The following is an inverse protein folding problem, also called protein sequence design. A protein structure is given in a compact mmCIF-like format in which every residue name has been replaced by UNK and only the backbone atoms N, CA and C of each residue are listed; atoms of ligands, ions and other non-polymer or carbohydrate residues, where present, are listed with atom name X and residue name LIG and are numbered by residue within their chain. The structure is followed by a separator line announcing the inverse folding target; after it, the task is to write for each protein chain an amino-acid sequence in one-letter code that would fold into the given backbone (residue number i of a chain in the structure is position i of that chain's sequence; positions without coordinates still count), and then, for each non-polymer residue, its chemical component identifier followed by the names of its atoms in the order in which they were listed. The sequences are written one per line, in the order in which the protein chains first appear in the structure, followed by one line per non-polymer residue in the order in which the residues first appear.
data_IF_218607804607
#
_entry.id   IF_218607804607
#
_cell.length_a   1.000
_cell.length_b   1.000
_cell.length_c   1.000
_cell.angle_alpha   90.00
_cell.angle_beta   90.00
_cell.angle_gamma   90.00
#
_symmetry.space_group_name_H-M   'P 1'
#
loop_
_entity.id
_entity.type
_entity.pdbx_description
1 polymer ?
#
# COMPACT_ATOMS: atom_id res chain seq x y z
N UNK A 1 12.84 28.54 49.46
CA UNK A 1 11.99 27.69 48.89
C UNK A 1 10.77 28.08 48.22
N UNK A 2 11.14 28.49 46.63
CA UNK A 2 10.64 29.28 45.68
C UNK A 2 9.27 28.63 45.84
N UNK A 3 7.88 29.27 46.04
CA UNK A 3 6.40 29.57 46.57
C UNK A 3 6.32 29.65 44.84
N UNK A 4 5.85 28.60 43.94
CA UNK A 4 5.47 28.93 42.74
C UNK A 4 3.85 28.86 42.34
N UNK A 5 3.19 29.57 43.00
CA UNK A 5 1.97 30.08 42.66
C UNK A 5 0.97 29.00 41.60
N UNK A 6 -0.02 28.74 42.68
CA UNK A 6 -0.90 27.73 42.02
C UNK A 6 -1.56 28.12 40.58
N UNK A 7 -1.50 29.24 40.13
CA UNK A 7 -1.88 30.05 38.97
C UNK A 7 -1.00 29.83 37.81
N UNK A 8 0.17 30.02 38.15
CA UNK A 8 1.35 29.61 37.39
C UNK A 8 1.40 28.14 36.43
N UNK A 9 0.98 27.36 37.76
CA UNK A 9 0.79 25.74 37.10
C UNK A 9 -0.59 25.37 36.32
N UNK A 10 -1.66 25.95 36.77
CA UNK A 10 -2.50 25.85 35.56
C UNK A 10 -2.50 26.63 34.60
N UNK A 11 -1.52 27.45 34.00
CA UNK A 11 -1.36 27.91 32.84
C UNK A 11 -0.26 27.09 31.81
N UNK A 12 0.55 26.65 32.68
CA UNK A 12 1.47 25.70 32.43
C UNK A 12 0.33 24.51 31.75
N UNK A 13 -0.52 23.74 32.43
CA UNK A 13 -1.38 22.61 32.02
C UNK A 13 -2.07 23.36 30.65
N UNK A 14 -2.85 24.12 30.68
CA UNK A 14 -3.48 24.45 29.17
C UNK A 14 -2.71 25.16 28.23
N UNK A 15 -1.17 25.20 28.52
CA UNK A 15 -0.23 25.30 27.38
C UNK A 15 0.19 23.95 27.08
N UNK A 16 0.12 22.91 27.90
CA UNK A 16 0.12 21.50 27.40
C UNK A 16 -1.03 21.07 26.61
N UNK A 17 -2.48 21.27 27.09
CA UNK A 17 -3.43 21.23 25.74
C UNK A 17 -3.47 21.65 24.79
N UNK A 18 -3.62 22.99 24.92
CA UNK A 18 -2.70 23.82 23.69
C UNK A 18 -1.72 23.02 22.50
N UNK A 19 -0.99 22.30 23.18
CA UNK A 19 -0.32 21.79 22.04
C UNK A 19 -0.67 20.68 21.57
N UNK A 20 -1.58 20.02 22.44
CA UNK A 20 -1.99 18.50 21.89
C UNK A 20 -3.25 19.09 20.88
N UNK A 21 -4.07 20.22 20.99
CA UNK A 21 -4.58 20.33 19.71
C UNK A 21 -4.29 20.77 18.26
N UNK A 22 -2.98 20.62 18.74
CA UNK A 22 -1.98 21.41 17.29
C UNK A 22 -1.42 19.89 16.73
N UNK A 23 -1.35 18.92 17.56
CA UNK A 23 -0.84 17.53 17.14
C UNK A 23 -2.01 16.66 16.68
N UNK A 24 -3.04 17.09 17.49
CA UNK A 24 -4.46 16.30 16.64
C UNK A 24 -5.03 16.65 15.26
N UNK A 25 -4.58 18.25 14.86
CA UNK A 25 -5.28 19.10 13.52
C UNK A 25 -4.02 17.94 12.40
N UNK A 26 -3.21 17.68 12.44
CA UNK A 26 -2.49 17.22 11.56
C UNK A 26 -2.35 15.19 11.46
N UNK A 27 -2.68 14.74 12.51
CA UNK A 27 -3.34 13.63 12.55
C UNK A 27 -4.42 13.26 12.18
N UNK A 28 -5.46 13.99 12.07
CA UNK A 28 -7.35 14.13 11.11
C UNK A 28 -6.61 14.67 9.66
N UNK A 29 -6.10 15.43 9.90
CA UNK A 29 -6.01 15.76 8.25
C UNK A 29 -4.95 15.28 7.12
N UNK A 30 -4.20 14.30 7.76
CA UNK A 30 -3.39 13.24 7.64
C UNK A 30 -4.62 12.01 6.93
N UNK A 31 -5.17 11.89 8.04
CA UNK A 31 -6.14 10.74 8.02
C UNK A 31 -7.47 11.44 6.88
N UNK A 32 -7.67 12.54 6.75
CA UNK A 32 -8.52 13.27 5.73
C UNK A 32 -8.25 12.78 4.13
N UNK A 33 -6.92 13.61 4.36
CA UNK A 33 -6.12 13.28 3.10
C UNK A 33 -6.18 11.84 2.62
N UNK A 34 -5.64 10.88 3.22
CA UNK A 34 -5.63 9.75 2.89
C UNK A 34 -7.13 8.55 2.50
N UNK A 35 -8.00 9.42 3.56
CA UNK A 35 -9.73 8.98 3.25
C UNK A 35 -9.83 9.87 1.66
N UNK A 36 -9.54 10.54 1.58
CA UNK A 36 -10.17 11.48 0.27
C UNK A 36 -9.31 10.83 -1.35
N UNK A 37 -7.84 10.38 -0.70
CA UNK A 37 -7.31 9.89 -2.01
C UNK A 37 -7.44 8.19 -1.79
N UNK A 38 -8.44 8.25 -2.57
CA UNK A 38 -9.01 6.74 -3.15
C UNK A 38 -8.53 5.78 -3.61
N UNK A 39 -7.29 6.01 -4.06
CA UNK A 39 -6.60 4.40 -4.61
C UNK A 39 -5.69 3.61 -3.69
N UNK A 40 -5.71 3.71 -2.49
CA UNK A 40 -4.70 2.77 -1.49
C UNK A 40 -4.90 3.32 -0.28
N UNK A 41 -6.01 1.90 0.28
CA UNK A 41 -6.53 1.79 1.58
C UNK A 41 -5.32 1.32 2.16
N UNK A 42 -4.20 1.10 2.25
CA UNK A 42 -3.47 0.46 2.79
C UNK A 42 -2.33 1.69 4.15
N UNK A 43 -2.54 2.52 3.55
CA UNK A 43 -1.54 3.69 4.58
C UNK A 43 -2.48 3.64 5.72
N UNK A 44 -4.09 3.86 5.45
CA UNK A 44 -4.99 3.85 6.99
C UNK A 44 -4.96 2.95 7.75
N UNK A 45 -4.75 1.68 7.10
CA UNK A 45 -4.53 0.16 8.10
C UNK A 45 -3.31 0.44 8.57
N UNK A 46 -1.96 0.92 7.95
CA UNK A 46 -0.74 0.72 8.72
C UNK A 46 -0.84 2.09 9.92
N UNK A 47 -1.71 2.96 9.65
CA UNK A 47 -1.42 4.03 10.30
C UNK A 47 -2.52 3.55 12.03
N UNK A 48 -3.81 2.39 11.67
CA UNK A 48 -4.37 2.63 12.95
C UNK A 48 -3.76 1.35 13.54
N UNK A 49 -2.61 0.18 13.14
CA UNK A 49 -2.39 -0.55 13.47
C UNK A 49 -1.02 -0.02 14.27
N UNK A 50 -0.51 0.94 13.73
CA UNK A 50 0.44 1.32 14.45
C UNK A 50 0.12 2.37 15.94
N UNK A 51 -1.23 2.88 15.83
CA UNK A 51 -2.01 3.95 17.11
C UNK A 51 -1.95 2.62 18.23
N UNK A 52 -2.52 1.40 17.76
CA UNK A 52 -2.62 0.14 18.21
C UNK A 52 -1.79 -0.31 19.14
N UNK A 53 -0.41 -0.60 18.63
CA UNK A 53 0.45 -1.37 18.97
C UNK A 53 1.21 0.15 19.76
N UNK A 54 1.01 1.19 19.72
CA UNK A 54 1.64 2.30 20.54
C UNK A 54 0.86 2.04 22.62
N UNK A 55 -0.77 2.44 21.52
CA UNK A 55 -1.77 1.90 22.63
C UNK A 55 -0.92 1.18 23.95
N UNK A 56 -1.33 -0.35 23.05
CA UNK A 56 -1.15 -1.40 24.17
C UNK A 56 0.31 -1.66 25.01
N UNK A 57 1.13 -0.67 24.19
CA UNK A 57 2.86 -0.91 24.94
C UNK A 57 2.54 -0.03 25.79
N UNK A 58 1.98 1.07 25.64
CA UNK A 58 1.73 1.96 27.35
C UNK A 58 0.74 1.56 28.16
N UNK A 59 0.09 0.62 28.05
CA UNK A 59 -0.97 -0.51 29.15
C UNK A 59 0.34 -1.06 29.69
N UNK A 60 0.98 -1.91 28.63
CA UNK A 60 2.60 -2.63 29.40
C UNK A 60 2.95 -2.08 30.57
N UNK A 61 3.71 -1.02 29.92
CA UNK A 61 4.58 -0.14 30.72
C UNK A 61 3.83 0.17 32.01
N UNK A 62 2.73 1.29 32.02
CA UNK A 62 1.70 1.07 33.06
C UNK A 62 1.67 0.37 33.94
N UNK A 63 1.28 -1.36 33.72
CA UNK A 63 1.29 -2.26 34.31
C UNK A 63 2.51 -3.03 34.74
N UNK A 64 3.47 -2.71 34.46
CA UNK A 64 4.66 -2.98 35.05
C UNK A 64 5.09 -2.14 35.98
N UNK A 65 5.06 -0.65 35.76
CA UNK A 65 5.18 0.52 36.73
C UNK A 65 4.40 0.06 37.89
N UNK A 66 3.03 -0.23 37.69
CA UNK A 66 2.41 -0.63 38.92
C UNK A 66 2.66 -1.86 40.05
N UNK A 67 2.97 -3.29 38.54
CA UNK A 67 3.60 -3.69 39.57
C UNK A 67 5.14 -3.71 40.43
N UNK A 68 5.81 -2.80 39.91
CA UNK A 68 7.37 -2.93 40.02
C UNK A 68 7.33 -2.06 41.63
N UNK A 69 6.64 -0.61 41.53
CA UNK A 69 6.19 0.32 42.58
C UNK A 69 5.20 -0.63 43.67
N UNK A 70 4.53 -2.10 43.55
CA UNK A 70 3.91 -2.05 44.48
C UNK A 70 2.70 -2.23 44.33
N UNK A 71 1.58 -2.72 44.42
CA UNK A 71 -0.09 -2.39 44.81
C UNK A 71 0.38 -1.79 45.97
N UNK A 72 -0.19 -0.54 46.03
CA UNK A 72 0.09 0.73 47.33
C UNK A 72 -1.32 -0.76 48.17
N UNK A 73 -1.07 -0.60 49.57
CA UNK A 73 -2.17 -1.21 50.13
C UNK A 73 -2.28 0.15 50.67
N UNK A 74 -4.04 0.87 50.25
CA UNK A 74 -4.09 1.90 50.83
C UNK A 74 -4.45 2.39 52.20
N UNK A 75 -4.19 1.25 53.17
CA UNK A 75 -4.49 1.13 54.55
C UNK A 75 -3.25 1.92 55.37
N UNK A 76 -2.12 1.49 54.47
CA UNK A 76 -1.22 2.25 55.35
C UNK A 76 -0.09 3.29 54.82
N UNK A 77 -0.80 3.99 54.18
CA UNK A 77 -0.68 5.90 54.54
C UNK A 77 -1.03 6.65 54.98
N UNK A 78 -0.59 6.89 56.00
CA UNK A 78 -1.26 7.80 56.82
C UNK A 78 -1.29 8.93 56.35
N UNK A 79 -2.45 9.61 55.88
CA UNK A 79 -3.00 11.27 56.04
C UNK A 79 -1.77 12.41 56.37
N UNK A 80 -0.69 12.57 56.03
CA UNK A 80 -0.31 13.55 56.01
C UNK A 80 1.29 13.93 56.15
N UNK A 81 2.06 12.24 56.09
CA UNK A 81 3.15 12.19 55.90
C UNK A 81 3.48 12.83 54.08
N UNK A 82 4.78 13.36 53.88
CA UNK A 82 5.33 13.77 52.31
C UNK A 82 5.90 12.35 52.52
N UNK A 83 5.32 11.43 51.70
CA UNK A 83 6.16 10.27 51.23
C UNK A 83 7.05 10.76 50.14
N UNK A 84 8.61 10.91 50.26
CA UNK A 84 9.64 11.16 49.31
C UNK A 84 9.78 9.78 48.76
N UNK A 85 9.29 9.97 47.26
CA UNK A 85 9.24 8.87 46.59
C UNK A 85 10.21 8.96 45.67
N UNK A 86 11.56 8.54 45.60
CA UNK A 86 13.16 8.74 45.19
C UNK A 86 12.90 7.87 43.98
N UNK A 87 12.45 8.63 43.08
CA UNK A 87 11.71 8.13 41.34
C UNK A 87 13.17 8.57 40.61
N UNK A 88 14.01 7.45 40.42
CA UNK A 88 15.18 7.56 39.69
C UNK A 88 14.20 8.14 38.05
N UNK A 89 15.19 8.84 37.69
CA UNK A 89 15.00 9.79 36.35
C UNK A 89 14.91 8.91 35.34
N UNK A 90 13.79 8.87 34.27
CA UNK A 90 14.45 8.03 33.13
C UNK A 90 15.11 8.73 32.65
N UNK A 91 16.43 8.08 31.74
CA UNK A 91 17.42 8.96 31.21
C UNK A 91 16.88 9.77 30.32
N UNK A 92 17.47 10.83 29.48
CA UNK A 92 17.60 11.59 28.94
C UNK A 92 17.28 10.61 27.79
N UNK A 93 18.25 9.98 27.80
CA UNK A 93 18.84 9.22 26.45
C UNK A 93 17.63 8.36 26.21
N UNK A 94 16.55 7.64 27.29
CA UNK A 94 15.19 7.01 27.42
C UNK A 94 13.99 7.78 26.26
N UNK A 95 14.14 9.11 26.85
CA UNK A 95 13.20 9.85 25.92
C UNK A 95 13.11 10.55 24.62
N UNK A 96 14.65 10.62 24.50
CA UNK A 96 15.20 11.18 23.23
C UNK A 96 15.33 10.23 22.58
N UNK A 97 15.68 8.87 22.41
CA UNK A 97 15.80 7.78 21.61
C UNK A 97 14.82 7.82 20.60
N UNK A 98 13.46 7.56 20.96
CA UNK A 98 12.24 7.38 20.16
C UNK A 98 11.94 8.61 19.24
N UNK A 99 12.49 10.08 19.57
CA UNK A 99 12.72 11.33 18.96
C UNK A 99 13.53 10.60 17.48
N UNK A 100 14.78 10.47 18.40
CA UNK A 100 15.90 10.16 17.68
C UNK A 100 15.84 9.40 16.24
N UNK A 101 15.22 7.75 16.97
CA UNK A 101 15.28 7.18 15.91
C UNK A 101 13.89 7.54 14.83
N UNK A 102 12.52 8.12 15.08
CA UNK A 102 11.57 8.63 14.35
C UNK A 102 12.49 9.61 13.27
N UNK A 103 13.21 10.43 14.00
CA UNK A 103 14.00 11.67 12.88
C UNK A 103 14.92 10.66 11.75
N UNK A 104 15.75 10.00 12.13
CA UNK A 104 16.02 9.69 11.59
C UNK A 104 15.78 8.35 10.40
N UNK A 105 14.92 7.72 10.98
CA UNK A 105 13.96 6.59 10.22
C UNK A 105 13.39 7.89 9.09
N UNK A 106 12.80 8.89 9.25
CA UNK A 106 12.66 9.67 8.64
C UNK A 106 13.20 10.37 7.36
N UNK A 107 14.94 10.89 7.95
CA UNK A 107 15.96 11.14 7.40
C UNK A 107 16.27 10.07 5.81
N UNK A 108 16.34 9.02 7.01
CA UNK A 108 17.14 8.08 6.12
C UNK A 108 16.32 7.70 4.69
N UNK A 109 14.98 7.46 4.92
CA UNK A 109 13.67 7.18 4.30
C UNK A 109 13.84 8.36 3.07
N UNK A 110 13.77 9.70 3.35
CA UNK A 110 13.84 10.81 2.16
C UNK A 110 15.49 10.46 1.48
N UNK A 111 16.08 10.68 2.24
CA UNK A 111 17.91 10.11 1.25
C UNK A 111 17.15 8.91 0.33
N UNK A 112 16.51 7.87 1.01
CA UNK A 112 16.64 6.70 -0.08
C UNK A 112 15.65 6.97 -1.40
N UNK A 113 14.73 7.38 -0.86
CA UNK A 113 13.46 8.55 -1.75
C UNK A 113 14.27 9.18 -3.23
N UNK A 114 14.95 9.70 -2.51
CA UNK A 114 15.69 10.83 -3.62
C UNK A 114 16.72 10.11 -4.54
N UNK A 115 17.40 9.34 -4.14
CA UNK A 115 18.32 8.30 -4.84
C UNK A 115 17.73 8.04 -5.99
N UNK A 116 16.51 7.46 -6.01
CA UNK A 116 15.64 6.66 -6.71
C UNK A 116 14.61 7.34 -7.07
N UNK A 117 14.18 7.76 -8.24
CA UNK A 117 13.16 8.32 -8.67
C UNK A 117 11.82 8.05 -9.26
N UNK A 118 11.24 6.58 -8.93
CA UNK A 118 10.19 5.79 -9.38
C UNK A 118 8.87 6.43 -9.13
N UNK A 119 8.15 6.73 -9.64
CA UNK A 119 6.80 7.03 -9.57
C UNK A 119 5.78 6.53 -8.66
N UNK A 120 5.60 6.79 -7.46
CA UNK A 120 5.11 6.31 -5.94
C UNK A 120 5.38 6.77 -4.32
N UNK A 121 6.65 6.66 -4.70
CA UNK A 121 7.72 7.08 -3.03
C UNK A 121 7.05 7.70 -2.61
N UNK A 122 7.04 9.17 -2.80
CA UNK A 122 6.34 10.77 -1.80
C UNK A 122 4.78 9.95 -0.99
N UNK A 123 3.92 9.22 -1.79
CA UNK A 123 2.94 8.75 -1.08
C UNK A 123 3.56 7.44 0.00
N UNK A 124 4.40 6.73 -0.15
CA UNK A 124 4.76 5.59 0.90
C UNK A 124 5.43 6.50 1.95
N UNK A 125 6.16 7.08 1.89
CA UNK A 125 6.92 8.49 2.65
C UNK A 125 5.99 8.71 3.69
N UNK A 126 4.76 9.79 3.14
CA UNK A 126 3.80 10.35 3.66
C UNK A 126 3.09 8.91 4.50
N UNK A 127 3.06 7.85 3.94
CA UNK A 127 2.66 6.74 4.92
C UNK A 127 3.27 6.51 6.09
N UNK A 128 4.62 6.07 5.92
CA UNK A 128 5.31 5.78 7.30
C UNK A 128 5.74 7.01 8.43
N UNK A 129 5.59 8.16 7.60
CA UNK A 129 5.26 9.04 9.05
C UNK A 129 3.85 9.27 9.66
N UNK A 130 2.75 8.86 9.00
CA UNK A 130 1.85 8.70 9.49
C UNK A 130 1.64 7.48 10.32
N UNK A 131 2.41 6.78 9.98
CA UNK A 131 2.05 5.33 10.88
C UNK A 131 3.07 6.29 12.35
N UNK A 132 4.14 6.37 12.38
CA UNK A 132 5.07 6.55 13.34
C UNK A 132 4.51 8.12 14.00
N UNK A 133 3.64 8.67 13.52
CA UNK A 133 3.08 9.90 14.61
C UNK A 133 1.85 9.16 15.06
N UNK A 134 1.07 8.42 14.15
CA UNK A 134 -0.21 7.61 15.03
C UNK A 134 0.37 6.80 15.93
N UNK A 135 1.48 5.76 16.29
CA UNK A 135 2.20 5.41 16.89
C UNK A 135 2.28 6.01 18.31
N UNK A 136 3.50 7.67 18.41
CA UNK A 136 3.74 8.51 19.14
C UNK A 136 2.72 8.49 19.51
N UNK A 137 1.18 9.59 19.28
CA UNK A 137 -0.02 9.85 19.87
C UNK A 137 -0.91 8.80 20.28
N UNK A 138 -0.69 7.22 20.32
CA UNK A 138 -0.98 6.08 20.85
C UNK A 138 -0.92 6.10 21.95
N UNK A 139 0.16 5.84 22.14
CA UNK A 139 1.12 5.81 23.17
C UNK A 139 0.92 7.07 24.65
N UNK A 140 1.19 8.13 23.75
CA UNK A 140 0.33 9.14 24.95
C UNK A 140 -0.34 9.47 25.29
N UNK A 141 -1.23 8.99 25.01
CA UNK A 141 -3.32 9.17 24.98
C UNK A 141 -3.28 7.96 25.98
N UNK A 142 -2.63 6.77 25.84
CA UNK A 142 -2.87 5.59 26.80
C UNK A 142 -2.37 6.20 28.42
N UNK A 143 -1.17 6.27 28.18
CA UNK A 143 -0.13 7.19 29.48
C UNK A 143 -0.97 7.65 29.90
N UNK A 144 -1.35 9.02 29.48
CA UNK A 144 -2.29 10.02 30.32
C UNK A 144 -3.72 9.55 30.83
N UNK A 145 -4.18 8.69 29.76
CA UNK A 145 -5.43 8.53 30.56
C UNK A 145 -5.49 7.15 31.64
N UNK A 146 -4.86 6.45 31.46
CA UNK A 146 -3.77 5.38 32.35
C UNK A 146 -3.36 5.80 33.83
N UNK A 147 -2.31 7.00 33.45
CA UNK A 147 -1.97 7.52 34.59
C UNK A 147 -2.60 8.53 35.56
N UNK A 148 -3.79 9.49 34.60
CA UNK A 148 -4.90 10.32 35.15
C UNK A 148 -5.27 9.61 35.99
N UNK A 149 -6.23 7.77 35.59
CA UNK A 149 -7.02 7.06 36.51
C UNK A 149 -6.34 6.29 37.28
N UNK A 150 -4.65 6.04 37.39
CA UNK A 150 -4.38 5.42 38.79
C UNK A 150 -3.90 6.33 39.63
N UNK A 151 -3.61 7.95 39.52
CA UNK A 151 -3.61 8.51 40.23
C UNK A 151 -5.20 9.09 41.02
N UNK A 152 -6.45 9.38 40.39
CA UNK A 152 -7.64 9.05 40.92
C UNK A 152 -8.07 7.61 41.39
N UNK A 153 -7.58 6.72 41.58
CA UNK A 153 -7.74 5.35 42.07
C UNK A 153 -7.22 5.45 43.52
N UNK A 154 -6.16 5.74 43.71
CA UNK A 154 -5.19 5.91 45.16
C UNK A 154 -5.35 7.46 45.25
N UNK A 155 -5.56 7.74 45.21
CA UNK A 155 -6.33 9.75 45.72
C UNK A 155 -4.96 9.82 45.94
N UNK A 156 -3.48 10.07 45.15
CA UNK A 156 -2.46 11.04 44.86
C UNK A 156 -2.53 11.06 43.35
N UNK A 157 -2.43 12.42 43.09
CA UNK A 157 -1.58 13.13 42.26
C UNK A 157 -0.19 13.23 42.29
N UNK A 158 0.81 12.70 41.57
CA UNK A 158 2.14 12.72 41.02
C UNK A 158 2.50 13.77 40.38
N UNK A 159 3.11 14.69 40.86
CA UNK A 159 3.24 15.76 40.13
C UNK A 159 5.01 15.73 39.85
N UNK A 160 5.84 15.77 38.75
CA UNK A 160 7.20 16.03 38.61
C UNK A 160 7.55 17.36 38.09
N UNK A 161 8.40 18.04 38.94
CA UNK A 161 8.91 19.89 39.43
C UNK A 161 9.06 20.02 37.62
N UNK A 162 8.98 20.86 37.23
CA UNK A 162 9.56 20.62 35.80
C UNK A 162 10.84 21.32 36.52
N UNK A 163 11.89 20.71 35.83
CA UNK A 163 13.19 20.94 35.97
C UNK A 163 13.40 21.98 35.12
N UNK A 164 13.65 23.22 35.31
CA UNK A 164 13.97 24.62 34.08
C UNK A 164 15.36 24.84 33.88
N UNK A 165 16.13 23.78 34.20
CA UNK A 165 17.69 23.88 33.82
C UNK A 165 17.89 22.63 33.25
N UNK A 166 18.41 22.24 31.51
CA UNK A 166 18.49 21.19 31.32
C UNK A 166 19.56 20.69 31.38
N UNK A 167 20.56 20.83 32.74
CA UNK A 167 22.26 21.09 32.39
C UNK A 167 22.51 20.78 33.45
N UNK A 168 21.77 20.55 34.99
CA UNK A 168 22.41 20.27 36.19
C UNK A 168 21.41 18.92 36.73
N UNK A 169 22.21 17.86 36.98
CA UNK A 169 22.17 16.54 37.69
C UNK A 169 21.73 16.56 38.74
N UNK A 170 20.16 17.41 39.21
CA UNK A 170 19.49 17.25 40.32
C UNK A 170 18.58 15.97 39.98
N UNK A 171 18.19 15.01 41.52
CA UNK A 171 17.79 14.32 41.43
C UNK A 171 15.84 15.10 41.14
N UNK A 172 14.85 14.48 40.60
CA UNK A 172 13.42 15.21 40.50
C UNK A 172 12.87 14.08 41.41
N UNK A 173 12.70 15.19 42.54
CA UNK A 173 11.84 14.66 43.38
C UNK A 173 10.17 14.73 42.97
N UNK A 174 9.80 13.60 42.48
CA UNK A 174 8.43 13.92 42.62
C UNK A 174 7.17 13.43 44.16
N UNK A 175 6.36 14.78 43.68
CA UNK A 175 5.71 14.88 45.11
C UNK A 175 4.64 14.13 44.57
N UNK A 176 4.06 13.48 45.98
CA UNK A 176 2.72 13.06 45.35
C UNK A 176 1.66 13.74 46.67
N UNK A 177 0.46 14.31 46.14
CA UNK A 177 -0.10 15.11 47.23
C UNK A 177 -1.39 14.29 47.22
N UNK A 178 -2.04 13.76 48.54
CA UNK A 178 -3.02 13.18 48.72
C UNK A 178 -4.35 14.37 48.09
N UNK A 179 -4.91 13.74 47.81
CA UNK A 179 -6.41 14.54 46.78
C UNK A 179 -7.84 13.58 46.84
N UNK A 180 -8.31 14.03 48.49
CA UNK A 180 -9.87 13.46 48.04
C UNK A 180 -9.70 11.83 48.70
N UNK A 181 -10.97 12.02 49.02
CA UNK A 181 -11.19 10.19 49.32
C UNK A 181 -11.32 9.83 47.94
N UNK A 182 -10.69 8.51 47.80
CA UNK A 182 -11.19 7.65 46.33
C UNK A 182 -12.17 7.93 45.90
N UNK A 183 -12.32 8.66 44.80
CA UNK A 183 -14.03 8.57 44.42
C UNK A 183 -14.18 6.99 43.44
N UNK A 184 -14.85 6.28 43.96
CA UNK A 184 -15.42 5.39 43.39
C UNK A 184 -15.19 5.36 41.59
N UNK A 185 -13.93 5.77 41.13
CA UNK A 185 -13.81 5.67 39.96
C UNK A 185 -14.48 4.74 39.08
N UNK A 186 -15.36 5.61 38.48
CA UNK A 186 -16.49 4.79 37.41
C UNK A 186 -15.76 3.87 36.38
N UNK A 187 -16.18 2.36 36.72
CA UNK A 187 -15.22 1.49 36.06
C UNK A 187 -15.74 1.47 34.62
N UNK A 188 -15.13 2.80 33.89
CA UNK A 188 -15.06 2.48 32.25
C UNK A 188 -14.91 1.18 32.09
N UNK A 189 -15.01 -0.36 31.45
CA UNK A 189 -14.26 -1.49 31.49
C UNK A 189 -13.20 -0.86 30.50
N UNK A 190 -11.85 -0.53 30.91
CA UNK A 190 -10.62 -0.99 29.98
C UNK A 190 -10.95 -1.96 28.69
N UNK A 191 -11.38 -3.06 29.03
CA UNK A 191 -11.93 -4.20 28.05
C UNK A 191 -13.04 -3.95 26.98
N UNK A 192 -13.88 -2.82 27.44
CA UNK A 192 -14.83 -2.23 26.43
C UNK A 192 -13.91 -1.28 25.29
N UNK A 193 -13.51 -0.37 25.90
CA UNK A 193 -12.36 0.00 24.77
C UNK A 193 -11.18 -0.55 23.91
N UNK A 194 -10.86 -1.34 24.80
CA UNK A 194 -10.16 -2.15 23.67
C UNK A 194 -10.78 -3.24 22.81
N UNK A 195 -11.92 -3.87 23.36
CA UNK A 195 -13.14 -4.50 22.48
C UNK A 195 -13.33 -3.46 21.29
N UNK A 196 -13.85 -1.98 21.57
CA UNK A 196 -14.05 -1.25 20.53
C UNK A 196 -13.29 -1.14 19.48
N UNK A 197 -11.99 -0.99 19.82
CA UNK A 197 -10.75 -0.47 19.04
C UNK A 197 -10.19 -1.82 18.29
N UNK A 198 -10.29 -3.00 18.77
CA UNK A 198 -10.06 -4.15 18.02
C UNK A 198 -11.66 -4.26 17.20
N UNK A 199 -12.66 -3.92 17.04
CA UNK A 199 -13.76 -3.95 16.31
C UNK A 199 -13.62 -3.20 15.30
N UNK A 200 -13.42 -1.74 15.75
CA UNK A 200 -13.50 -0.88 14.38
C UNK A 200 -11.64 -1.33 13.41
N UNK A 201 -10.51 -1.77 13.83
CA UNK A 201 -9.49 -2.17 13.19
C UNK A 201 -10.24 -3.68 12.47
N UNK A 202 -10.91 -4.95 13.28
CA UNK A 202 -11.54 -5.70 12.20
C UNK A 202 -12.16 -5.25 10.91
N UNK A 203 -13.30 -4.17 11.55
CA UNK A 203 -14.04 -3.85 10.64
C UNK A 203 -13.50 -2.80 9.20
N UNK A 204 -12.91 -2.37 9.40
CA UNK A 204 -11.52 -1.44 8.51
C UNK A 204 -11.01 -2.67 7.72
N UNK A 205 -10.55 -3.52 8.06
CA UNK A 205 -9.86 -4.78 7.49
C UNK A 205 -10.74 -5.67 6.59
N UNK A 206 -11.49 -6.03 7.39
CA UNK A 206 -12.93 -7.06 6.73
C UNK A 206 -13.51 -5.41 4.99
N UNK A 207 -13.53 -4.35 5.22
CA UNK A 207 -13.96 -3.45 4.47
C UNK A 207 -12.86 -3.03 3.26
N UNK A 208 -11.54 -3.67 3.23
CA UNK A 208 -10.48 -3.58 2.96
C UNK A 208 -10.02 -5.13 2.06
N UNK A 209 -10.35 -6.09 2.85
CA UNK A 209 -10.23 -7.50 2.26
C UNK A 209 -11.40 -7.37 1.02
N UNK A 210 -12.63 -6.76 1.76
CA UNK A 210 -13.88 -6.66 0.48
C UNK A 210 -13.11 -6.13 -0.57
N UNK A 211 -12.87 -4.82 -0.93
CA UNK A 211 -12.11 -4.31 -1.82
C UNK A 211 -10.85 -4.51 -2.64
N UNK A 212 -10.22 -5.21 -1.93
CA UNK A 212 -8.91 -6.29 -2.65
C UNK A 212 -9.40 -6.98 -3.08
N UNK A 213 -10.60 -8.36 -3.17
CA UNK A 213 -11.52 -9.16 -3.58
C UNK A 213 -12.15 -8.44 -4.60
N UNK A 214 -12.54 -7.35 -4.42
CA UNK A 214 -13.40 -6.60 -5.59
C UNK A 214 -12.65 -6.39 -6.95
N UNK A 215 -11.39 -5.94 -6.43
CA UNK A 215 -9.88 -5.76 -6.97
C UNK A 215 -9.19 -7.03 -7.29
N UNK A 216 -9.78 -8.09 -7.61
CA UNK A 216 -9.94 -9.11 -8.79
C UNK A 216 -9.80 -8.92 -9.55
N UNK A 217 -8.47 -8.49 -10.47
CA UNK A 217 -8.12 -7.83 -11.62
C UNK A 217 -9.13 -8.28 -12.41
N UNK A 218 -9.40 -7.01 -13.38
CA UNK A 218 -10.67 -7.28 -14.85
C UNK A 218 -10.36 -8.68 -15.57
N UNK A 219 -9.38 -8.65 -15.82
CA UNK A 219 -8.59 -9.35 -16.97
C UNK A 219 -8.43 -11.18 -15.85
N UNK A 220 -8.61 -11.21 -14.41
CA UNK A 220 -8.53 -12.50 -14.05
C UNK A 220 -9.97 -13.29 -14.29
N UNK A 221 -11.10 -12.72 -14.31
CA UNK A 221 -12.74 -13.27 -14.40
C UNK A 221 -12.30 -14.62 -15.45
N UNK A 222 -13.26 -15.77 -14.87
CA UNK A 222 -13.46 -16.74 -15.55
C UNK A 222 -14.20 -16.46 -16.54
N UNK A 223 -13.70 -16.99 -17.48
CA UNK A 223 -14.19 -16.63 -19.23
C UNK A 223 -14.97 -17.84 -20.19
N UNK A 224 -16.06 -18.09 -20.54
CA UNK A 224 -16.59 -19.13 -21.65
C UNK A 224 -15.26 -19.06 -22.27
N UNK A 225 -14.92 -20.68 -22.43
CA UNK A 225 -14.16 -21.01 -24.00
C UNK A 225 -15.23 -21.06 -25.29
N UNK A 226 -14.74 -20.36 -26.45
CA UNK A 226 -15.53 -19.90 -27.59
C UNK A 226 -14.61 -20.65 -28.50
N UNK A 227 -14.38 -20.96 -29.52
CA UNK A 227 -13.97 -21.14 -31.16
C UNK A 227 -14.33 -20.13 -31.41
N UNK A 228 -13.86 -19.21 -32.15
CA UNK A 228 -14.22 -18.14 -33.10
C UNK A 228 -14.94 -16.65 -32.98
N UNK A 229 -15.37 -16.05 -33.67
CA UNK A 229 -15.67 -14.46 -33.04
C UNK A 229 -16.92 -14.53 -31.85
N UNK A 230 -16.56 -13.95 -31.35
CA UNK A 230 -17.53 -13.37 -29.46
C UNK A 230 -17.44 -12.16 -29.67
N UNK A 231 -18.59 -11.40 -29.50
CA UNK A 231 -19.02 -10.28 -28.97
C UNK A 231 -18.74 -9.86 -27.67
N UNK A 232 -18.97 -11.28 -26.65
CA UNK A 232 -18.83 -10.87 -25.49
C UNK A 232 -16.91 -11.81 -25.09
N UNK A 233 -16.46 -11.29 -24.08
CA UNK A 233 -15.49 -11.71 -23.57
C UNK A 233 -14.91 -13.33 -23.32
N UNK A 234 -14.09 -13.97 -24.34
CA UNK A 234 -13.86 -15.46 -24.27
C UNK A 234 -12.39 -15.96 -23.98
N UNK A 235 -12.07 -17.02 -23.94
CA UNK A 235 -10.91 -17.92 -24.03
C UNK A 235 -11.14 -18.13 -25.51
N UNK A 236 -9.89 -17.66 -26.54
CA UNK A 236 -10.03 -18.80 -27.98
C UNK A 236 -9.01 -19.72 -27.74
N UNK A 237 -9.45 -21.24 -28.34
CA UNK A 237 -8.83 -22.35 -27.81
C UNK A 237 -7.58 -22.31 -29.38
N UNK A 238 -7.96 -21.27 -30.90
CA UNK A 238 -7.20 -21.84 -31.72
C UNK A 238 -5.88 -20.87 -31.94
N UNK A 239 -5.84 -19.60 -31.20
CA UNK A 239 -4.80 -19.18 -30.46
C UNK A 239 -4.42 -19.35 -29.69
N UNK A 240 -4.64 -19.66 -28.70
CA UNK A 240 -4.41 -20.58 -27.17
C UNK A 240 -3.03 -21.49 -28.10
N UNK A 241 -3.66 -22.41 -28.89
CA UNK A 241 -2.65 -23.21 -29.69
C UNK A 241 -1.56 -22.82 -30.43
N UNK A 242 -2.03 -22.08 -30.85
CA UNK A 242 -0.94 -20.95 -31.80
C UNK A 242 0.39 -20.24 -31.16
N UNK A 243 -0.58 -20.06 -29.67
CA UNK A 243 0.88 -19.01 -28.60
C UNK A 243 1.40 -20.73 -27.91
N UNK A 244 0.83 -21.36 -28.13
CA UNK A 244 1.36 -22.84 -27.27
C UNK A 244 2.88 -23.17 -27.74
N UNK A 245 2.68 -23.28 -29.45
CA UNK A 245 3.66 -23.56 -30.32
C UNK A 245 4.89 -22.53 -30.17
N UNK A 246 4.79 -21.21 -30.31
CA UNK A 246 5.66 -20.24 -30.17
C UNK A 246 6.20 -20.19 -28.74
N UNK A 247 5.77 -20.71 -27.88
CA UNK A 247 6.38 -20.90 -26.21
C UNK A 247 6.98 -21.63 -26.19
N UNK A 248 6.14 -23.09 -26.61
CA UNK A 248 6.58 -24.06 -26.23
C UNK A 248 5.99 -24.94 -24.99
N UNK A 249 4.93 -24.37 -24.38
CA UNK A 249 3.99 -24.65 -23.02
C UNK A 249 2.71 -24.21 -23.88
N UNK A 250 1.65 -24.58 -23.11
CA UNK A 250 0.36 -24.10 -22.49
C UNK A 250 -0.19 -22.85 -22.56
N UNK A 251 -0.69 -21.86 -23.15
CA UNK A 251 -0.90 -20.67 -23.68
C UNK A 251 -2.62 -20.54 -23.67
N UNK A 252 -2.57 -19.84 -22.58
CA UNK A 252 -4.12 -19.40 -22.78
C UNK A 252 -4.20 -17.98 -23.55
N UNK A 253 -5.28 -17.76 -24.59
CA UNK A 253 -5.18 -16.37 -25.03
C UNK A 253 -6.68 -15.70 -24.63
N UNK A 254 -7.27 -15.04 -23.70
CA UNK A 254 -8.13 -14.15 -23.72
C UNK A 254 -8.19 -12.85 -24.83
N UNK A 255 -9.49 -13.26 -25.45
CA UNK A 255 -10.03 -12.25 -26.01
C UNK A 255 -10.92 -11.43 -25.59
N UNK A 256 -11.13 -10.08 -25.38
CA UNK A 256 -11.86 -9.49 -24.32
C UNK A 256 -13.04 -8.58 -25.32
N UNK A 257 -13.74 -8.38 -24.91
CA UNK A 257 -14.86 -7.27 -25.25
C UNK A 257 -14.57 -6.18 -25.22
N UNK A 258 -15.14 -5.02 -26.11
CA UNK A 258 -14.53 -3.44 -26.12
C UNK A 258 -15.22 -3.12 -24.56
N UNK A 259 -16.31 -3.37 -24.28
CA UNK A 259 -16.78 -2.85 -22.71
C UNK A 259 -15.38 -3.45 -21.51
N UNK A 260 -15.12 -4.64 -21.82
CA UNK A 260 -14.13 -5.10 -20.69
C UNK A 260 -12.83 -4.69 -20.77
N UNK A 261 -12.23 -4.81 -21.97
CA UNK A 261 -11.03 -3.93 -22.28
C UNK A 261 -10.92 -2.51 -21.94
N UNK A 262 -12.15 -2.05 -21.86
CA UNK A 262 -12.05 -0.39 -21.35
C UNK A 262 -11.92 -0.26 -19.69
N UNK A 263 -12.61 -1.62 -19.35
CA UNK A 263 -12.58 -1.30 -17.64
C UNK A 263 -11.14 -2.41 -17.47
N UNK A 264 -10.57 -3.21 -17.71
CA UNK A 264 -9.34 -3.36 -17.59
C UNK A 264 -7.67 -2.34 -18.25
N UNK A 265 -8.15 -1.82 -19.36
CA UNK A 265 -7.56 -0.37 -19.46
C UNK A 265 -7.19 0.61 -17.96
N UNK A 266 -8.58 0.73 -17.69
CA UNK A 266 -9.12 1.64 -16.61
C UNK A 266 -8.08 1.12 -15.26
N UNK A 267 -8.14 0.31 -15.21
CA UNK A 267 -7.92 -0.46 -13.64
C UNK A 267 -6.03 -0.63 -13.99
N UNK A 268 -5.77 -0.92 -15.61
CA UNK A 268 -4.34 -1.19 -15.59
C UNK A 268 -3.71 0.32 -15.49
N UNK A 269 -4.03 1.71 -16.19
CA UNK A 269 -3.60 2.85 -16.48
C UNK A 269 -2.49 2.61 -17.57
N UNK A 270 -2.75 2.10 -18.46
CA UNK A 270 -2.04 2.28 -19.66
C UNK A 270 -3.10 1.74 -20.75
N UNK A 271 -2.44 2.17 -22.31
CA UNK A 271 -3.21 2.27 -23.34
C UNK A 271 -2.65 0.75 -23.84
N UNK A 272 -1.95 -0.41 -23.36
CA UNK A 272 -1.87 -1.56 -24.09
C UNK A 272 -2.78 -2.03 -24.89
N UNK A 273 -2.63 -2.70 -25.66
CA UNK A 273 -3.95 -3.45 -26.89
C UNK A 273 -3.53 -4.97 -26.56
N UNK A 274 -2.47 -5.61 -25.55
CA UNK A 274 -2.35 -6.98 -25.48
C UNK A 274 -1.75 -6.81 -23.98
N UNK A 275 -1.38 -7.58 -23.17
CA UNK A 275 -0.24 -8.08 -22.33
C UNK A 275 -0.15 -9.99 -21.90
N UNK A 276 1.09 -9.69 -21.82
CA UNK A 276 1.13 -11.31 -21.30
C UNK A 276 1.55 -11.20 -19.19
N UNK A 277 0.62 -12.13 -18.86
CA UNK A 277 0.31 -12.61 -17.52
C UNK A 277 1.72 -13.76 -17.25
N UNK A 278 3.12 -13.17 -17.43
CA UNK A 278 4.14 -14.50 -17.03
C UNK A 278 4.26 -15.64 -16.26
N UNK A 279 3.11 -15.12 -14.99
CA UNK A 279 3.07 -16.39 -14.38
C UNK A 279 1.66 -17.00 -14.40
N UNK A 280 0.98 -16.86 -15.23
CA UNK A 280 0.02 -18.00 -15.39
C UNK A 280 -0.24 -18.44 -16.73
N UNK A 281 0.94 -18.22 -17.44
CA UNK A 281 0.94 -18.86 -19.13
C UNK A 281 -0.68 -17.85 -19.61
N UNK A 282 -0.55 -16.75 -19.60
CA UNK A 282 -1.88 -16.09 -20.04
C UNK A 282 -1.38 -15.14 -21.05
N UNK A 283 -1.98 -14.92 -22.05
CA UNK A 283 -2.14 -13.67 -23.03
C UNK A 283 -3.10 -12.82 -23.19
N UNK A 284 -3.46 -11.87 -22.45
CA UNK A 284 -4.55 -10.95 -22.53
C UNK A 284 -5.05 -9.62 -23.86
N UNK A 285 -5.55 -10.02 -24.76
CA UNK A 285 -5.43 -9.32 -26.35
C UNK A 285 -6.93 -8.46 -25.88
N UNK A 286 -7.00 -7.03 -26.94
CA UNK A 286 -7.64 -6.04 -27.14
C UNK A 286 -8.56 -6.77 -28.38
N UNK A 287 -9.97 -5.77 -28.24
CA UNK A 287 -10.55 -6.56 -29.87
C UNK A 287 -9.56 -6.32 -30.89
N UNK A 288 -9.37 -4.56 -30.63
CA UNK A 288 -8.52 -4.65 -32.07
C UNK A 288 -7.59 -5.64 -32.60
N UNK A 289 -6.77 -6.46 -31.90
CA UNK A 289 -5.78 -7.53 -31.85
C UNK A 289 -6.79 -8.95 -31.94
N UNK A 290 -7.61 -9.24 -31.32
CA UNK A 290 -8.34 -10.39 -31.87
C UNK A 290 -9.16 -10.16 -33.08
N UNK A 291 -9.76 -9.14 -33.13
CA UNK A 291 -10.89 -9.82 -34.06
C UNK A 291 -10.08 -9.95 -35.76
N UNK A 292 -9.07 -9.28 -36.03
CA UNK A 292 -8.09 -9.59 -37.48
C UNK A 292 -7.57 -10.61 -37.21
N UNK A 293 -7.25 -11.49 -36.16
CA UNK A 293 -6.61 -12.75 -36.04
C UNK A 293 -8.02 -13.63 -36.11
N UNK A 294 -9.06 -13.96 -35.77
CA UNK A 294 -9.84 -14.70 -35.59
C UNK A 294 -10.95 -14.78 -36.95
N UNK A 295 -10.58 -13.41 -37.68
CA UNK A 295 -11.04 -13.61 -39.43
C UNK A 295 -10.33 -14.07 -40.25
N UNK A 296 -8.44 -14.20 -40.08
CA UNK A 296 -7.92 -15.31 -40.50
C UNK A 296 -8.11 -16.50 -40.46
N UNK A 297 -8.25 -16.77 -39.30
CA UNK A 297 -8.50 -18.43 -38.47
C UNK A 297 -9.93 -19.01 -39.09
N UNK A 298 -10.76 -18.12 -38.89
CA UNK A 298 -12.06 -18.99 -38.64
C UNK A 298 -12.83 -18.62 -40.21
N UNK A 299 -12.63 -17.30 -40.70
CA UNK A 299 -12.99 -17.23 -41.92
C UNK A 299 -12.00 -16.91 -43.67
N UNK A 300 -10.62 -17.75 -42.89
CA UNK A 300 -9.31 -17.39 -43.69
C UNK A 300 -9.57 -15.98 -44.87
N UNK A 301 -10.04 -15.04 -44.15
CA UNK A 301 -9.78 -13.76 -44.64
C UNK A 301 -8.95 -13.17 -44.76
N UNK A 302 -8.23 -13.20 -46.00
CA UNK A 302 -6.92 -12.33 -46.64
C UNK A 302 -7.16 -11.22 -46.98
N UNK A 303 -7.34 -10.11 -46.48
CA UNK A 303 -7.40 -9.13 -46.53
C UNK A 303 -6.39 -8.18 -48.17
N UNK A 304 -6.73 -7.71 -49.05
CA UNK A 304 -5.67 -7.51 -50.07
C UNK A 304 -4.66 -6.49 -49.63
N UNK A 305 -3.34 -7.20 -49.55
CA UNK A 305 -2.20 -6.21 -49.31
C UNK A 305 -1.92 -4.87 -49.77
N UNK A 306 -1.93 -4.01 -48.51
CA UNK A 306 -1.84 -2.78 -48.85
C UNK A 306 -2.67 -2.21 -48.83
N UNK A 307 -3.79 -2.24 -48.14
CA UNK A 307 -5.37 -2.02 -47.48
C UNK A 307 -5.12 -2.09 -46.13
N UNK A 308 -6.31 -0.88 -45.52
CA UNK A 308 -6.11 -0.91 -44.08
C UNK A 308 -6.17 -2.22 -42.86
N UNK A 309 -7.01 -2.86 -43.77
CA UNK A 309 -7.29 -3.99 -43.22
C UNK A 309 -6.59 -5.35 -43.17
N UNK A 310 -5.26 -5.38 -43.89
CA UNK A 310 -3.98 -6.11 -44.11
C UNK A 310 -3.33 -5.59 -43.39
N UNK A 311 -3.09 -4.35 -43.17
CA UNK A 311 -2.07 -3.63 -42.15
C UNK A 311 -2.62 -3.73 -40.77
N UNK A 312 -3.88 -4.15 -40.21
CA UNK A 312 -4.78 -4.17 -39.29
C UNK A 312 -4.11 -5.69 -39.03
N UNK A 313 -4.34 -6.66 -39.52
CA UNK A 313 -3.99 -8.21 -39.52
C UNK A 313 -2.37 -8.53 -39.55
N UNK A 314 -1.59 -7.52 -40.15
CA UNK A 314 -0.01 -7.79 -39.99
C UNK A 314 0.16 -7.13 -38.73
N UNK A 315 -0.52 -5.96 -38.15
CA UNK A 315 -0.25 -5.67 -36.89
C UNK A 315 -0.63 -6.75 -35.69
N UNK A 316 -1.56 -7.16 -36.11
CA UNK A 316 -2.80 -8.22 -34.91
C UNK A 316 -1.42 -9.67 -34.44
N UNK A 317 -0.93 -9.72 -35.93
CA UNK A 317 -0.20 -10.93 -35.81
C UNK A 317 1.22 -10.89 -35.11
N UNK A 318 1.68 -9.77 -35.27
CA UNK A 318 3.30 -9.32 -34.54
C UNK A 318 2.50 -9.10 -33.22
N UNK A 319 1.12 -8.39 -32.67
CA UNK A 319 1.00 -8.52 -31.73
C UNK A 319 0.96 -9.50 -30.73
N UNK A 320 0.44 -10.89 -31.39
CA UNK A 320 0.21 -11.79 -30.53
C UNK A 320 1.23 -12.55 -30.48
N UNK A 321 2.39 -12.16 -30.97
CA UNK A 321 3.53 -13.34 -31.02
C UNK A 321 4.86 -12.48 -30.12
N UNK A 322 4.64 -10.60 -30.25
CA UNK A 322 4.92 -10.41 -29.23
C UNK A 322 4.77 -10.62 -27.79
N UNK A 323 3.46 -10.93 -27.55
CA UNK A 323 2.89 -11.08 -26.25
C UNK A 323 3.28 -12.58 -25.72
N UNK A 324 3.50 -13.26 -26.67
CA UNK A 324 4.12 -14.67 -26.82
C UNK A 324 5.42 -14.50 -26.19
N UNK A 325 6.35 -14.01 -27.01
CA UNK A 325 7.89 -13.10 -26.30
C UNK A 325 8.04 -12.98 -25.23
N UNK A 326 7.43 -12.36 -24.91
CA UNK A 326 6.89 -11.82 -23.05
C UNK A 326 7.07 -13.10 -22.32
N UNK A 327 6.21 -14.00 -22.87
CA UNK A 327 5.99 -15.24 -21.89
C UNK A 327 7.10 -16.28 -22.28
N UNK A 328 8.15 -16.16 -23.39
CA UNK A 328 8.97 -16.94 -23.63
C UNK A 328 10.66 -16.19 -23.14
N UNK A 329 10.80 -14.94 -22.89
CA UNK A 329 12.09 -14.18 -23.07
C UNK A 329 12.06 -12.71 -21.92
N UNK A 330 10.89 -12.89 -21.55
CA UNK A 330 10.38 -12.07 -20.07
C UNK A 330 10.07 -10.57 -20.40
N UNK A 331 10.50 -9.54 -19.54
CA UNK A 331 9.72 -8.28 -19.59
C UNK A 331 10.15 -7.11 -20.71
N UNK A 332 11.26 -8.03 -21.30
CA UNK A 332 12.25 -6.70 -22.03
C UNK A 332 11.08 -6.71 -23.58
N UNK A 333 10.66 -5.34 -23.58
CA UNK A 333 10.30 -4.83 -24.88
C UNK A 333 10.55 -5.03 -26.24
N UNK A 334 11.76 -4.62 -26.09
CA UNK A 334 12.58 -5.02 -27.66
C UNK A 334 12.76 -6.59 -27.78
N UNK A 335 13.09 -7.65 -26.69
CA UNK A 335 13.48 -8.67 -27.61
C UNK A 335 11.94 -9.51 -27.68
N UNK A 336 10.87 -9.14 -26.93
CA UNK A 336 9.23 -9.44 -27.12
C UNK A 336 9.12 -8.73 -28.82
N UNK A 337 9.27 -7.60 -29.04
CA UNK A 337 8.99 -7.24 -30.25
C UNK A 337 9.88 -7.78 -30.92
N UNK A 338 10.66 -8.03 -31.46
CA UNK A 338 11.73 -9.12 -32.35
C UNK A 338 11.25 -10.59 -32.01
N UNK A 339 10.78 -10.93 -30.95
CA UNK A 339 10.29 -12.34 -31.30
C UNK A 339 8.87 -12.13 -32.02
N UNK A 340 7.95 -11.64 -31.90
CA UNK A 340 7.23 -11.46 -32.39
C UNK A 340 7.22 -10.83 -34.60
N UNK A 341 8.11 -10.29 -34.37
CA UNK A 341 8.43 -10.32 -35.47
C UNK A 341 9.39 -11.06 -36.40
N UNK A 342 9.68 -11.51 -35.97
CA UNK A 342 10.73 -12.81 -36.46
C UNK A 342 9.91 -13.89 -36.34
N UNK A 343 8.87 -14.17 -35.53
CA UNK A 343 7.86 -15.04 -35.73
C UNK A 343 6.15 -14.69 -36.61
N UNK A 344 6.60 -13.70 -37.28
CA UNK A 344 5.01 -13.86 -37.59
C UNK A 344 4.27 -13.99 -38.89
N UNK A 345 5.40 -14.27 -39.46
CA UNK A 345 5.09 -15.21 -40.74
C UNK A 345 4.40 -16.83 -40.41
N UNK A 346 5.52 -17.30 -39.40
CA UNK A 346 4.46 -18.49 -38.59
C UNK A 346 3.87 -18.86 -37.84
N UNK A 347 3.06 -17.38 -37.32
CA UNK A 347 2.14 -17.41 -36.66
C UNK A 347 0.96 -17.00 -37.55
N UNK A 348 1.23 -16.13 -38.81
CA UNK A 348 0.02 -15.77 -39.87
C UNK A 348 -0.52 -17.42 -39.99
N UNK A 349 0.74 -18.09 -40.94
CA UNK A 349 0.43 -19.80 -41.25
C UNK A 349 -0.53 -20.43 -40.33
N UNK A 350 0.47 -20.60 -38.91
CA UNK A 350 -0.12 -21.37 -38.58
C UNK A 350 -2.12 -20.62 -38.29
N UNK A 351 -2.20 -19.59 -38.00
CA UNK A 351 -3.67 -19.11 -38.42
C UNK A 351 -4.41 -19.56 -39.93
N UNK A 352 -3.87 -20.10 -40.94
CA UNK A 352 -4.51 -20.50 -42.00
C UNK A 352 -3.66 -19.35 -43.30
N UNK A 353 -3.39 -18.78 -42.77
CA UNK A 353 -2.55 -17.99 -44.08
C UNK A 353 -2.02 -18.83 -44.94
N UNK A 354 -1.93 -18.39 -46.05
CA UNK A 354 -0.86 -19.28 -46.95
C UNK A 354 0.89 -18.22 -47.23
N UNK A 355 1.72 -19.19 -47.15
CA UNK A 355 3.33 -18.67 -46.69
C UNK A 355 3.69 -17.63 -47.31
N UNK A 356 3.01 -17.84 -48.10
CA UNK A 356 3.28 -16.44 -49.65
C UNK A 356 2.68 -15.26 -48.41
N UNK A 357 1.77 -15.23 -48.10
CA UNK A 357 0.86 -14.45 -47.76
C UNK A 357 0.84 -13.51 -46.27
N UNK A 358 1.49 -14.86 -45.52
CA UNK A 358 2.61 -14.52 -43.97
C UNK A 358 3.11 -14.05 -44.65
N UNK A 359 4.52 -14.48 -45.08
CA UNK A 359 5.88 -13.51 -45.27
C UNK A 359 5.08 -11.94 -45.78
N UNK A 360 4.54 -11.52 -46.69
CA UNK A 360 4.09 -10.65 -47.30
C UNK A 360 3.69 -9.41 -45.83
N UNK A 361 2.90 -10.16 -45.05
CA UNK A 361 2.07 -9.91 -43.38
C UNK A 361 4.12 -9.24 -42.51
N UNK A 362 3.99 -10.10 -42.70
CA UNK A 362 5.20 -10.10 -41.76
C UNK A 362 5.98 -8.75 -42.26
N UNK A 363 6.39 -8.81 -43.59
CA UNK A 363 7.13 -7.65 -44.31
C UNK A 363 6.87 -6.59 -44.19
N UNK A 364 5.46 -6.05 -44.35
CA UNK A 364 4.83 -5.03 -43.97
C UNK A 364 4.66 -4.77 -42.65
N UNK A 365 4.56 -5.59 -41.72
CA UNK A 365 4.93 -4.93 -40.28
C UNK A 365 6.54 -4.49 -40.55
N UNK A 366 7.85 -5.26 -40.41
CA UNK A 366 8.62 -4.91 -40.82
C UNK A 366 8.95 -3.30 -41.69
N UNK A 367 8.32 -2.85 -42.57
CA UNK A 367 8.53 -2.19 -43.12
C UNK A 367 7.75 -0.48 -42.91
N UNK A 368 6.90 -0.86 -42.74
CA UNK A 368 6.09 0.52 -42.37
C UNK A 368 5.39 0.59 -40.70
N UNK A 369 5.46 -0.27 -39.98
CA UNK A 369 4.80 -0.33 -38.61
C UNK A 369 6.50 -0.07 -37.59
N UNK A 370 7.20 -1.10 -37.80
CA UNK A 370 8.59 -1.71 -37.10
C UNK A 370 8.96 -0.18 -36.62
N UNK A 371 9.85 0.64 -37.86
CA UNK A 371 10.26 1.82 -37.73
C UNK A 371 9.93 2.69 -36.78
N UNK A 372 8.10 3.02 -36.83
CA UNK A 372 7.66 3.93 -36.42
C UNK A 372 7.50 3.75 -34.66
N UNK A 373 7.40 2.25 -34.28
CA UNK A 373 7.48 2.07 -33.01
C UNK A 373 8.08 2.55 -31.76
N UNK A 374 8.08 2.97 -31.03
CA UNK A 374 8.59 3.81 -29.69
C UNK A 374 10.00 3.25 -29.55
N UNK A 375 10.92 3.95 -29.07
CA UNK A 375 12.38 3.48 -29.09
C UNK A 375 12.51 2.00 -27.98
N UNK A 376 11.84 2.13 -26.84
CA UNK A 376 11.48 0.96 -26.37
C UNK A 376 11.52 0.12 -26.80
N UNK A 377 11.21 -0.68 -27.86
CA UNK A 377 10.39 -1.81 -28.27
C UNK A 377 11.98 -1.86 -29.63
N UNK A 378 12.83 -0.71 -30.24
CA UNK A 378 13.44 -0.79 -31.01
C UNK A 378 15.07 -1.00 -30.07
N UNK A 379 15.20 -0.89 -28.81
CA UNK A 379 16.39 -1.03 -28.19
C UNK A 379 17.24 -2.30 -28.22
N UNK A 380 18.24 -2.56 -28.94
CA UNK A 380 18.63 -4.04 -29.46
C UNK A 380 18.46 -3.95 -30.46
N UNK A 381 17.54 -3.70 -31.58
CA UNK A 381 17.66 -3.87 -33.26
C UNK A 381 17.15 -5.63 -33.29
N UNK A 382 16.28 -5.37 -34.15
CA UNK A 382 16.13 -6.88 -34.61
C UNK A 382 16.48 -7.12 -35.95
N UNK A 383 17.70 -8.03 -35.80
CA UNK A 383 18.40 -7.93 -37.26
C UNK A 383 17.36 -8.23 -38.31
N UNK A 384 17.98 -7.34 -39.38
CA UNK A 384 16.61 -7.43 -40.24
C UNK A 384 17.18 -8.69 -41.18
#
# INVERSE_FOLDING_TARGET
MVEISQQRWMAMRDQRRLRWRVTIGPAAAALLIAALWRHDSSPLLLSVAAFSIGALLAVVELTALAHRYGGFDPAAVHTGEELEIAVSRPDVRSCLLPIGVALFVAVAFLVAAHANPAPGKPIFALIVFSMVCSWAVGFDTAGTALTGRWERAIGLRIYRPQCRTYWRRVPSVHVAVPHGSPAAAGRLPLPLLLATAAAFTLLVSAADVHEVWQREAPWTAALPTVRGEAAASHIDPALGSVASKLVGRTVEVRCWSRSDWARIRRARGDSAIGFAEMRGSRIDLAPLVCRPLMALEYHHDQPLLGSERAWSLSFAVVALGHEAGHLALGRDESRAECFGLRSADRTATMLGADATYAWQLQSTYRRLIYPRRDAIYRAGGCPV
#
